data_IF_623847574243
#
_entry.id   IF_623847574243
#
_cell.length_a   1.000
_cell.length_b   1.000
_cell.length_c   1.000
_cell.angle_alpha   90.00
_cell.angle_beta   90.00
_cell.angle_gamma   90.00
#
_symmetry.space_group_name_H-M   'P 1'
#
loop_
_entity.id
_entity.type
_entity.pdbx_description
1 polymer ?
#
# COMPACT_ATOMS: atom_id res chain seq x y z
N UNK A 1 -1.57 9.27 29.43
CA UNK A 1 -1.96 8.26 28.36
C UNK A 1 -0.86 7.99 26.95
N UNK A 2 -0.35 9.37 26.31
CA UNK A 2 0.86 9.17 26.00
C UNK A 2 2.65 9.31 26.17
N UNK A 3 2.60 9.12 27.38
CA UNK A 3 3.86 9.11 28.30
C UNK A 3 3.47 7.66 28.35
N UNK A 4 2.61 6.59 27.71
CA UNK A 4 3.04 5.23 28.31
C UNK A 4 3.62 4.71 26.81
N UNK A 5 3.95 5.65 25.70
CA UNK A 5 4.01 4.76 24.23
C UNK A 5 5.27 5.46 23.74
N UNK A 6 5.71 6.69 24.19
CA UNK A 6 6.82 7.81 23.81
C UNK A 6 7.36 8.62 24.61
N UNK A 7 8.58 8.61 24.40
CA UNK A 7 9.25 9.59 25.64
C UNK A 7 9.73 10.47 24.13
N UNK A 8 10.19 11.73 24.31
CA UNK A 8 10.30 12.86 23.73
C UNK A 8 11.46 13.73 24.55
N UNK A 9 12.69 13.79 24.00
CA UNK A 9 13.43 14.50 24.72
C UNK A 9 13.38 16.52 24.53
N UNK A 10 14.14 17.21 25.54
CA UNK A 10 14.27 19.22 25.51
C UNK A 10 14.32 19.67 23.62
N UNK A 11 14.70 18.46 22.99
CA UNK A 11 15.42 19.03 21.43
C UNK A 11 14.24 18.35 21.06
N UNK A 12 13.24 17.65 20.81
CA UNK A 12 12.10 17.18 20.31
C UNK A 12 12.62 16.01 19.73
N UNK A 13 13.29 15.31 20.47
CA UNK A 13 13.56 13.71 19.66
C UNK A 13 12.48 12.98 20.50
N UNK A 14 13.12 11.77 19.95
CA UNK A 14 12.47 10.26 20.43
C UNK A 14 13.39 9.62 21.19
N UNK A 15 13.75 9.78 22.70
CA UNK A 15 14.43 9.00 23.38
C UNK A 15 14.17 7.36 23.64
N UNK A 16 12.88 7.48 23.82
CA UNK A 16 12.16 6.01 23.95
C UNK A 16 10.87 5.80 23.04
N UNK A 17 10.73 4.38 23.19
CA UNK A 17 9.80 3.89 22.61
C UNK A 17 8.92 2.80 22.84
N UNK A 18 7.93 2.30 23.14
CA UNK A 18 7.32 1.53 23.75
C UNK A 18 6.35 0.55 23.09
N UNK A 19 6.98 -0.66 23.08
CA UNK A 19 6.55 -1.99 22.51
C UNK A 19 5.83 -2.53 23.09
N UNK A 20 5.51 -2.45 23.85
CA UNK A 20 4.53 -3.45 24.95
C UNK A 20 3.84 -2.45 25.89
N UNK A 21 2.70 -2.34 26.34
CA UNK A 21 2.41 -1.79 27.75
C UNK A 21 1.12 -2.45 28.11
N UNK A 22 1.22 -3.45 29.24
CA UNK A 22 -0.12 -3.52 29.68
C UNK A 22 -0.13 -2.69 31.14
N UNK A 23 -1.56 -1.96 31.00
CA UNK A 23 -2.06 -1.13 31.27
C UNK A 23 -3.02 -1.67 32.92
N UNK A 24 -2.94 -3.14 32.85
CA UNK A 24 -3.43 -3.27 34.31
C UNK A 24 -2.05 -3.90 35.29
N UNK A 25 -1.10 -3.86 34.78
CA UNK A 25 0.10 -4.37 35.79
C UNK A 25 1.06 -3.02 35.55
N UNK A 26 0.53 -1.89 34.83
CA UNK A 26 1.64 -0.89 34.66
C UNK A 26 3.28 -1.12 34.52
N UNK A 27 2.84 -2.33 33.57
CA UNK A 27 4.39 -2.90 32.89
C UNK A 27 4.27 -2.34 31.34
N UNK A 28 5.61 -1.98 31.40
CA UNK A 28 5.97 -0.94 30.03
C UNK A 28 7.47 -2.15 29.66
N UNK A 29 7.47 -2.46 28.27
CA UNK A 29 8.70 -2.63 27.48
C UNK A 29 9.20 -1.67 26.56
N UNK A 30 10.17 -0.99 27.02
CA UNK A 30 10.83 0.04 25.83
C UNK A 30 12.02 -0.38 25.40
N UNK A 31 12.16 0.65 24.38
CA UNK A 31 13.42 0.35 23.66
C UNK A 31 13.75 1.74 23.45
N UNK A 32 15.41 1.73 23.49
CA UNK A 32 15.66 3.58 23.70
C UNK A 32 15.84 3.50 22.40
N UNK A 33 15.63 4.66 22.20
CA UNK A 33 15.47 5.73 20.73
C UNK A 33 14.36 5.37 19.46
N UNK A 34 14.56 5.44 18.67
CA UNK A 34 13.43 5.54 17.75
C UNK A 34 14.16 3.88 16.86
N UNK A 35 14.79 3.68 16.50
CA UNK A 35 15.40 2.59 15.52
C UNK A 35 14.45 1.17 15.27
N UNK A 36 14.28 0.05 16.23
CA UNK A 36 13.81 -0.79 16.03
C UNK A 36 12.16 -0.22 15.79
N UNK A 37 11.29 -0.06 17.03
CA UNK A 37 10.23 0.08 17.65
C UNK A 37 9.28 1.76 16.26
N UNK A 38 10.01 2.29 16.77
CA UNK A 38 9.80 3.18 15.32
C UNK A 38 9.58 3.30 13.99
N UNK A 39 10.11 2.34 13.16
CA UNK A 39 10.23 2.11 12.22
C UNK A 39 8.83 1.13 11.85
N UNK A 40 8.58 -0.01 12.85
CA UNK A 40 7.46 -0.57 12.43
C UNK A 40 6.20 0.64 13.08
N UNK A 41 6.20 1.43 14.39
CA UNK A 41 5.08 2.09 14.71
C UNK A 41 4.71 3.15 13.40
N UNK A 42 6.06 3.96 13.05
CA UNK A 42 5.88 4.88 12.07
C UNK A 42 5.07 4.33 10.82
N UNK A 43 5.43 3.22 10.14
CA UNK A 43 4.88 2.43 9.21
C UNK A 43 3.57 2.63 9.39
N UNK A 44 2.54 2.32 10.57
CA UNK A 44 1.25 1.64 10.62
C UNK A 44 0.63 2.76 10.67
N UNK A 45 1.17 4.03 11.32
CA UNK A 45 0.30 5.12 11.80
C UNK A 45 1.06 6.39 10.49
N UNK A 46 1.33 5.76 9.56
CA UNK A 46 1.84 6.91 8.15
C UNK A 46 0.69 7.33 7.45
N UNK A 47 -0.07 5.83 7.29
CA UNK A 47 -1.29 6.44 6.73
C UNK A 47 -2.45 7.29 7.59
N UNK A 48 -2.39 7.16 8.83
CA UNK A 48 -3.35 7.50 9.94
C UNK A 48 -3.33 8.95 10.51
N UNK A 49 -2.04 9.20 11.00
CA UNK A 49 -1.44 10.22 11.10
C UNK A 49 0.10 10.76 10.60
N UNK A 50 0.49 11.29 8.90
CA UNK A 50 1.54 11.40 9.06
C UNK A 50 2.35 12.30 9.07
N UNK A 51 1.54 13.07 9.94
CA UNK A 51 2.71 14.10 11.20
C UNK A 51 3.56 13.80 11.71
N UNK A 52 2.76 12.99 12.18
CA UNK A 52 3.90 11.98 14.07
C UNK A 52 4.68 10.69 13.01
N UNK A 53 3.90 10.14 12.46
CA UNK A 53 4.88 9.20 11.69
C UNK A 53 6.06 10.10 10.83
N UNK A 54 5.76 11.15 10.51
CA UNK A 54 7.17 11.60 9.78
C UNK A 54 8.42 11.90 10.67
N UNK A 55 8.35 12.11 11.97
CA UNK A 55 9.17 12.39 13.15
C UNK A 55 9.60 11.59 13.00
N UNK A 56 8.73 10.29 13.83
CA UNK A 56 9.43 9.08 14.20
C UNK A 56 10.31 8.71 12.67
N UNK A 57 9.77 8.81 11.74
CA UNK A 57 10.74 8.22 10.15
C UNK A 57 11.82 9.44 10.87
N UNK A 58 12.29 10.34 10.31
CA UNK A 58 13.20 10.85 10.74
C UNK A 58 14.28 10.70 11.84
N UNK A 59 13.88 10.68 13.01
CA UNK A 59 14.09 10.46 14.05
C UNK A 59 15.14 9.01 13.63
N UNK A 60 14.58 7.97 12.97
CA UNK A 60 14.73 6.42 12.70
C UNK A 60 16.16 7.00 11.28
N UNK A 61 15.81 7.35 10.87
CA UNK A 61 16.71 7.72 9.81
C UNK A 61 17.65 8.14 9.86
N UNK A 62 18.02 9.46 10.90
CA UNK A 62 19.00 10.59 11.37
C UNK A 62 19.56 9.21 12.35
N UNK A 63 19.66 8.37 13.56
CA UNK A 63 20.11 7.99 14.09
C UNK A 63 20.62 6.30 13.42
N UNK A 64 19.65 5.66 12.17
CA UNK A 64 20.46 5.13 12.01
C UNK A 64 21.65 5.16 10.73
N UNK A 65 21.29 6.71 10.51
CA UNK A 65 22.54 7.32 9.33
C UNK A 65 22.23 6.85 8.06
N UNK A 66 20.88 6.84 7.80
CA UNK A 66 20.59 6.47 6.14
C UNK A 66 20.54 7.40 5.44
N UNK A 67 21.04 8.68 5.68
CA UNK A 67 21.37 9.91 4.87
C UNK A 67 23.26 10.03 4.48
N UNK A 68 23.56 9.04 5.73
CA UNK A 68 25.14 9.38 5.64
C UNK A 68 25.99 9.01 4.72
N UNK A 69 26.64 9.18 3.27
CA UNK A 69 26.81 8.27 2.32
C UNK A 69 28.15 7.49 2.60
N UNK A 70 28.71 7.68 3.90
CA UNK A 70 30.06 7.06 4.16
C UNK A 70 29.61 5.97 5.25
N UNK A 71 28.28 6.12 5.51
CA UNK A 71 28.18 4.95 6.96
C UNK A 71 27.52 3.55 5.85
N UNK A 72 28.30 2.53 5.81
CA UNK A 72 27.49 1.21 5.39
C UNK A 72 25.82 0.87 6.17
N UNK A 73 25.27 0.58 5.62
CA UNK A 73 23.91 0.68 5.79
C UNK A 73 22.93 -1.01 5.85
N UNK A 74 22.42 -1.33 6.64
CA UNK A 74 21.52 -2.91 6.91
C UNK A 74 20.06 -2.56 6.12
N UNK A 75 19.56 -3.77 4.84
CA UNK A 75 18.05 -3.36 4.42
C UNK A 75 17.28 -2.89 5.72
N UNK A 76 16.41 -2.64 5.31
CA UNK A 76 15.06 -1.95 6.13
C UNK A 76 13.92 -1.38 5.22
N UNK A 77 13.34 -3.09 4.99
CA UNK A 77 11.88 -2.71 4.36
C UNK A 77 10.75 -1.03 4.32
N UNK A 78 10.57 -1.45 6.06
CA UNK A 78 9.99 -0.71 6.25
C UNK A 78 9.99 0.62 6.40
N UNK A 79 11.33 1.02 6.81
CA UNK A 79 12.11 2.46 6.65
C UNK A 79 12.29 2.93 4.94
N UNK A 80 12.43 1.81 4.02
CA UNK A 80 12.52 1.97 2.54
C UNK A 80 11.25 2.28 1.69
N UNK A 81 9.57 1.74 2.48
CA UNK A 81 8.50 1.73 1.92
C UNK A 81 8.11 3.36 1.85
N UNK A 82 8.93 3.95 3.41
CA UNK A 82 8.15 5.23 3.99
C UNK A 82 8.80 5.80 3.74
N UNK A 83 10.15 6.01 2.79
CA UNK A 83 10.88 6.98 2.00
C UNK A 83 10.45 7.35 1.01
N UNK A 84 10.42 6.19 0.43
CA UNK A 84 8.89 6.18 -1.33
C UNK A 84 8.00 6.93 -0.70
N UNK A 85 7.36 6.70 0.17
CA UNK A 85 5.79 7.56 0.97
C UNK A 85 6.21 8.92 0.89
N UNK A 86 7.24 9.00 1.66
CA UNK A 86 7.50 10.51 1.48
C UNK A 86 8.19 11.42 1.24
N UNK A 87 8.66 10.75 -0.21
CA UNK A 87 9.18 11.27 -1.24
C UNK A 87 11.00 11.57 -0.82
N UNK A 88 11.64 10.83 0.00
CA UNK A 88 12.77 10.74 0.27
C UNK A 88 13.52 9.67 -0.22
N UNK A 89 13.74 9.97 -1.65
CA UNK A 89 14.44 9.73 -3.05
C UNK A 89 15.95 9.07 -2.37
N UNK A 90 16.84 9.53 -1.73
CA UNK A 90 18.04 9.57 -1.18
C UNK A 90 17.90 8.19 -0.21
N UNK A 91 17.24 8.17 1.49
CA UNK A 91 16.83 7.12 1.36
C UNK A 91 16.36 5.75 0.82
N UNK A 92 15.65 6.20 0.23
CA UNK A 92 14.91 5.32 -0.64
C UNK A 92 16.23 4.16 -1.71
N UNK A 93 16.66 4.61 -2.36
CA UNK A 93 17.61 4.13 -2.91
C UNK A 93 19.00 3.58 -2.52
N UNK A 94 19.26 4.27 -0.95
CA UNK A 94 20.29 3.38 -0.39
C UNK A 94 19.71 2.35 0.02
N UNK A 95 18.91 2.43 0.64
CA UNK A 95 18.10 0.86 0.93
C UNK A 95 18.12 0.26 0.17
N UNK A 96 17.57 0.34 -1.39
CA UNK A 96 17.31 -0.03 -2.11
C UNK A 96 18.73 -0.83 -2.55
N UNK A 97 20.12 -0.09 -2.84
CA UNK A 97 21.13 -1.40 -2.71
C UNK A 97 21.69 -1.61 -2.00
N UNK A 98 21.42 -1.74 -0.59
CA UNK A 98 21.25 -2.42 0.52
C UNK A 98 20.93 -3.74 0.46
N UNK A 99 19.53 -3.90 0.09
CA UNK A 99 18.64 -4.69 -0.14
C UNK A 99 19.24 -5.69 -1.33
N UNK A 100 19.32 -4.85 -2.44
CA UNK A 100 20.20 -6.07 -3.27
C UNK A 100 21.47 -7.03 -2.80
N UNK A 101 22.37 -5.85 -2.30
CA UNK A 101 23.52 -6.44 -2.11
C UNK A 101 23.59 -7.57 -0.89
N UNK A 102 22.26 -7.47 0.45
CA UNK A 102 22.34 -8.06 1.55
C UNK A 102 21.42 -9.00 1.48
N UNK A 103 20.09 -8.75 0.53
CA UNK A 103 19.24 -9.96 0.53
C UNK A 103 18.99 -10.45 -0.76
N UNK A 104 19.74 -11.12 -1.64
CA UNK A 104 20.42 -11.63 -2.71
C UNK A 104 18.99 -11.79 -2.98
N UNK A 105 18.33 -11.13 -4.24
CA UNK A 105 17.32 -11.01 -4.64
C UNK A 105 17.45 -12.00 -6.08
N UNK A 106 16.25 -13.54 -5.85
CA UNK A 106 16.60 -14.04 -7.29
C UNK A 106 15.50 -14.66 -8.02
N UNK A 107 15.13 -14.98 -8.88
CA UNK A 107 14.49 -15.66 -9.52
C UNK A 107 14.44 -16.83 -9.50
N UNK A 108 13.57 -17.96 -9.03
CA UNK A 108 13.43 -19.22 -8.82
C UNK A 108 12.29 -19.93 -9.96
N UNK A 109 12.51 -21.15 -9.42
CA UNK A 109 10.92 -22.26 -9.73
C UNK A 109 11.42 -22.78 -10.84
N UNK A 110 10.71 -23.92 -11.51
CA UNK A 110 11.21 -24.43 -12.86
C UNK A 110 11.45 -23.90 -13.88
N UNK A 111 10.72 -22.86 -14.12
CA UNK A 111 10.56 -21.44 -15.01
C UNK A 111 11.48 -20.55 -14.98
N UNK A 112 11.83 -20.32 -13.51
CA UNK A 112 12.54 -18.55 -12.92
C UNK A 112 10.89 -17.87 -13.30
N UNK A 113 10.02 -18.23 -13.05
CA UNK A 113 8.83 -17.54 -12.49
C UNK A 113 8.44 -17.10 -11.00
N UNK A 114 8.88 -17.05 -10.02
CA UNK A 114 8.92 -16.88 -8.96
C UNK A 114 10.04 -15.76 -8.59
N UNK A 115 10.07 -15.03 -7.81
CA UNK A 115 10.84 -13.83 -7.39
C UNK A 115 11.13 -14.01 -5.72
N UNK A 116 12.08 -13.97 -4.82
CA UNK A 116 11.91 -14.18 -3.25
C UNK A 116 13.41 -13.31 -3.24
N UNK A 117 13.56 -12.89 -1.82
CA UNK A 117 14.94 -13.06 -0.84
C UNK A 117 15.20 -13.98 0.02
N UNK A 118 16.55 -14.33 -0.34
CA UNK A 118 17.22 -15.40 0.49
C UNK A 118 17.89 -14.69 1.82
N UNK A 119 18.07 -13.34 1.76
CA UNK A 119 18.76 -12.75 3.40
C UNK A 119 20.35 -13.44 4.00
N UNK A 120 20.72 -13.79 2.39
CA UNK A 120 22.00 -14.67 2.91
C UNK A 120 22.17 -15.82 3.28
N UNK A 121 20.79 -16.17 4.11
CA UNK A 121 20.74 -17.91 4.45
C UNK A 121 21.28 -19.20 4.15
N UNK A 122 21.46 -19.12 2.95
CA UNK A 122 22.27 -20.70 1.93
C UNK A 122 21.44 -21.69 2.08
N UNK A 123 19.82 -21.29 2.05
CA UNK A 123 18.57 -22.22 1.60
C UNK A 123 18.08 -22.17 0.62
N UNK A 124 17.48 -23.75 0.59
CA UNK A 124 17.09 -23.83 -0.95
C UNK A 124 16.22 -22.65 -1.47
N UNK A 125 15.31 -22.14 -0.38
CA UNK A 125 14.27 -21.65 -0.68
C UNK A 125 14.33 -20.58 0.31
N UNK A 126 13.56 -19.29 -0.25
CA UNK A 126 13.42 -18.14 0.78
C UNK A 126 12.40 -18.43 1.91
N UNK A 127 12.94 -17.89 2.88
CA UNK A 127 12.17 -17.87 3.78
C UNK A 127 10.96 -16.97 3.91
N UNK A 128 9.57 -17.12 4.34
CA UNK A 128 8.26 -16.53 4.18
C UNK A 128 8.47 -15.13 4.66
N UNK A 129 8.72 -14.68 5.71
CA UNK A 129 8.22 -13.77 7.01
C UNK A 129 9.67 -12.76 5.84
N UNK A 130 11.08 -13.49 5.89
CA UNK A 130 11.91 -11.88 5.58
C UNK A 130 11.34 -11.70 4.12
N UNK A 131 11.11 -12.58 2.67
CA UNK A 131 10.48 -12.14 1.62
C UNK A 131 9.22 -11.53 2.06
N UNK A 132 8.33 -12.28 2.57
CA UNK A 132 7.34 -10.92 2.30
C UNK A 132 7.30 -9.56 3.20
N UNK A 133 8.19 -9.30 4.25
CA UNK A 133 8.72 -8.09 4.73
C UNK A 133 9.57 -7.13 3.74
N UNK A 134 10.50 -8.04 2.71
CA UNK A 134 11.09 -6.90 1.54
C UNK A 134 10.10 -6.90 0.31
N UNK A 135 9.52 -7.88 -0.10
CA UNK A 135 8.39 -7.80 -1.25
C UNK A 135 7.35 -6.77 -0.85
N UNK A 136 7.39 -5.41 -0.12
CA UNK A 136 6.79 -4.99 0.39
C UNK A 136 7.36 -3.61 -0.72
N UNK A 137 8.80 -3.59 -0.63
CA UNK A 137 9.85 -2.66 -1.60
C UNK A 137 9.27 -2.78 -2.82
N UNK A 138 8.80 -3.94 -3.38
CA UNK A 138 8.74 -4.31 -4.95
C UNK A 138 7.16 -3.61 -5.25
N UNK A 139 6.66 -2.93 -4.56
CA UNK A 139 5.25 -2.22 -4.92
C UNK A 139 5.59 -0.92 -6.00
N UNK A 140 5.62 -1.26 -7.32
CA UNK A 140 6.10 -0.55 -8.46
C UNK A 140 5.28 1.10 -8.37
N UNK A 141 4.00 0.74 -8.20
CA UNK A 141 3.13 2.13 -8.48
C UNK A 141 2.35 2.46 -6.87
N UNK A 142 2.26 3.83 -6.70
CA UNK A 142 1.39 3.89 -5.66
C UNK A 142 2.44 4.25 -4.38
N UNK A 143 2.28 4.60 -3.10
CA UNK A 143 3.01 4.19 -2.09
C UNK A 143 2.01 4.25 -0.90
N UNK A 144 2.40 3.49 0.24
CA UNK A 144 2.03 2.96 1.31
C UNK A 144 0.97 4.32 2.30
N UNK A 145 0.99 5.32 2.15
CA UNK A 145 -0.47 6.33 2.32
C UNK A 145 -1.20 5.89 1.82
N UNK A 146 -1.43 6.08 0.30
CA UNK A 146 -2.13 5.91 -0.90
C UNK A 146 -2.96 4.80 -0.88
N UNK A 147 -2.09 4.07 -0.74
CA UNK A 147 -3.20 2.36 -0.50
C UNK A 147 -4.22 2.58 0.79
N UNK A 148 -4.20 3.76 1.56
CA UNK A 148 -5.40 3.88 2.80
C UNK A 148 -6.23 5.01 2.79
N UNK A 149 -5.76 5.44 1.31
CA UNK A 149 -6.67 7.02 1.44
C UNK A 149 -8.06 7.19 0.94
N UNK A 150 -8.67 5.67 0.45
CA UNK A 150 -10.03 5.81 0.24
C UNK A 150 -10.41 6.30 -1.01
N UNK A 151 -9.30 6.17 -2.29
CA UNK A 151 -9.26 6.23 -3.06
C UNK A 151 -9.88 5.03 -4.01
N UNK A 152 -10.77 5.48 -5.16
CA UNK A 152 -11.74 4.24 -5.45
C UNK A 152 -12.72 3.36 -4.62
N UNK A 153 -13.76 4.17 -3.71
CA UNK A 153 -14.55 3.18 -3.02
C UNK A 153 -15.57 2.68 -3.87
N UNK A 154 -15.73 3.11 -5.02
CA UNK A 154 -16.89 2.65 -6.24
C UNK A 154 -16.70 1.47 -6.50
N UNK A 155 -15.43 1.07 -6.21
CA UNK A 155 -14.66 0.04 -6.17
C UNK A 155 -15.68 -1.81 -6.76
N UNK A 156 -16.47 -1.04 -5.01
CA UNK A 156 -17.39 -2.48 -4.78
C UNK A 156 -18.71 -2.58 -5.40
N UNK A 157 -18.72 -1.79 -6.33
CA UNK A 157 -19.94 -1.37 -7.29
C UNK A 157 -19.53 -1.37 -8.66
N UNK A 158 -18.17 -0.78 -9.18
CA UNK A 158 -17.82 -1.08 -10.23
C UNK A 158 -17.76 -1.75 -10.88
N UNK A 159 -17.45 -1.54 -12.31
CA UNK A 159 -17.11 -3.18 -13.02
C UNK A 159 -16.07 -3.79 -13.22
N UNK A 160 -16.12 -5.60 -13.06
CA UNK A 160 -15.04 -5.81 -12.65
C UNK A 160 -14.52 -7.30 -13.05
N UNK A 161 -13.45 -7.34 -13.26
CA UNK A 161 -12.74 -8.35 -13.50
C UNK A 161 -12.87 -9.80 -12.91
N UNK A 162 -13.64 -10.66 -13.29
CA UNK A 162 -13.63 -12.17 -12.91
C UNK A 162 -13.57 -13.26 -13.83
N UNK A 163 -13.40 -14.26 -12.50
CA UNK A 163 -12.61 -15.92 -13.19
C UNK A 163 -11.52 -16.02 -14.17
N UNK A 164 -10.75 -15.27 -13.96
CA UNK A 164 -9.09 -15.41 -14.59
C UNK A 164 -8.88 -16.69 -14.22
N UNK A 165 -8.05 -17.76 -14.98
CA UNK A 165 -7.55 -18.57 -14.80
C UNK A 165 -5.97 -18.71 -14.07
N UNK A 166 -6.04 -18.37 -12.80
CA UNK A 166 -5.09 -18.30 -12.25
C UNK A 166 -4.33 -19.72 -11.74
N UNK A 167 -3.19 -19.90 -11.42
CA UNK A 167 -2.08 -19.54 -12.09
C UNK A 167 -1.58 -18.94 -13.35
N UNK A 168 -2.22 -19.63 -14.12
CA UNK A 168 -2.24 -19.77 -15.84
C UNK A 168 -1.94 -18.45 -16.81
N UNK A 169 -2.75 -17.72 -16.30
CA UNK A 169 -3.01 -16.43 -17.02
C UNK A 169 -2.74 -15.57 -15.78
N UNK A 170 -1.78 -14.47 -16.42
CA UNK A 170 -1.54 -13.16 -15.22
C UNK A 170 -2.31 -12.01 -15.89
N UNK A 171 -3.06 -10.87 -14.67
CA UNK A 171 -3.52 -9.57 -15.79
C UNK A 171 -2.29 -8.66 -15.02
N UNK A 172 -2.17 -8.27 -15.97
CA UNK A 172 -0.98 -6.58 -16.05
C UNK A 172 -2.02 -5.38 -15.96
N UNK A 173 -3.24 -5.16 -15.62
CA UNK A 173 -3.98 -3.95 -15.47
C UNK A 173 -5.67 -4.49 -15.62
N UNK A 174 -6.04 -4.23 -14.78
CA UNK A 174 -7.54 -3.88 -14.04
C UNK A 174 -8.47 -2.73 -13.55
N UNK A 175 -8.47 -1.62 -14.81
CA UNK A 175 -8.73 0.10 -14.58
C UNK A 175 -9.98 0.51 -15.05
N UNK A 176 -11.01 0.92 -14.48
CA UNK A 176 -11.96 1.41 -14.85
C UNK A 176 -11.48 2.82 -15.25
N UNK A 177 -11.44 3.20 -16.57
CA UNK A 177 -11.50 4.71 -16.81
C UNK A 177 -13.19 5.19 -16.97
N UNK A 178 -13.94 5.98 -15.58
CA UNK A 178 -14.53 6.64 -16.02
C UNK A 178 -15.11 7.96 -16.04
N UNK A 179 -13.97 8.54 -16.84
CA UNK A 179 -14.29 9.40 -18.05
C UNK A 179 -14.46 9.07 -19.28
N UNK A 180 -14.19 7.78 -19.91
CA UNK A 180 -14.22 7.42 -21.12
C UNK A 180 -15.99 6.14 -20.82
N UNK A 181 -15.75 5.53 -19.88
CA UNK A 181 -16.83 4.68 -19.82
C UNK A 181 -16.17 3.13 -20.01
N UNK A 182 -14.95 3.01 -20.02
CA UNK A 182 -13.94 1.93 -20.29
C UNK A 182 -13.36 1.21 -19.16
N UNK A 183 -13.76 0.00 -19.26
CA UNK A 183 -12.81 -1.12 -18.12
C UNK A 183 -11.54 -1.40 -18.97
N UNK A 184 -10.29 -1.15 -18.95
CA UNK A 184 -9.27 -1.72 -19.03
C UNK A 184 -8.88 -3.13 -18.60
N UNK A 185 -8.37 -4.10 -19.21
CA UNK A 185 -7.84 -4.94 -18.88
C UNK A 185 -6.70 -5.65 -19.68
N UNK A 186 -6.03 -6.03 -19.16
CA UNK A 186 -3.81 -6.17 -19.42
C UNK A 186 -3.70 -7.98 -19.18
N UNK A 187 -3.83 -8.73 -19.84
CA UNK A 187 -3.78 -9.87 -19.36
C UNK A 187 -2.00 -10.27 -19.66
N UNK A 188 -1.51 -11.46 -19.29
CA UNK A 188 -0.11 -12.18 -19.43
C UNK A 188 -0.04 -13.54 -19.38
N UNK A 189 1.08 -14.19 -20.05
CA UNK A 189 1.20 -15.61 -19.33
C UNK A 189 1.88 -15.85 -18.37
N UNK A 190 0.89 -16.27 -17.40
CA UNK A 190 1.69 -16.87 -15.83
C UNK A 190 2.49 -18.15 -16.16
N UNK A 191 2.05 -19.05 -16.61
CA UNK A 191 2.74 -20.37 -16.94
C UNK A 191 2.58 -20.79 -18.52
N UNK A 192 4.61 -20.52 -18.51
CA UNK A 192 4.13 -20.80 -20.25
C UNK A 192 4.07 -22.33 -20.55
N UNK A 193 4.28 -23.13 -19.52
CA UNK A 193 3.43 -24.19 -20.27
C UNK A 193 1.84 -23.94 -21.03
N UNK A 194 0.84 -23.56 -20.39
CA UNK A 194 -0.45 -22.72 -20.26
C UNK A 194 -0.61 -22.15 -21.52
N UNK A 195 0.44 -21.53 -21.97
CA UNK A 195 0.61 -20.30 -23.11
C UNK A 195 -0.03 -21.02 -24.53
N UNK A 196 -1.69 -20.26 -24.67
CA UNK A 196 -2.19 -20.19 -26.53
C UNK A 196 -3.43 -21.11 -25.65
N UNK A 197 -3.50 -22.01 -24.34
CA UNK A 197 -4.64 -22.81 -24.16
C UNK A 197 -6.05 -21.89 -23.54
N UNK A 198 -7.02 -22.16 -23.98
CA UNK A 198 -8.20 -21.96 -24.39
C UNK A 198 -8.52 -21.47 -23.25
N UNK A 199 -9.31 -20.26 -22.80
CA UNK A 199 -9.90 -20.02 -21.03
C UNK A 199 -11.16 -19.18 -21.47
N UNK A 200 -11.81 -18.59 -20.12
CA UNK A 200 -12.70 -17.22 -20.51
C UNK A 200 -12.49 -16.17 -19.85
N UNK A 201 -12.87 -15.05 -19.67
CA UNK A 201 -12.96 -14.20 -19.07
C UNK A 201 -14.74 -13.41 -18.87
N UNK A 202 -14.80 -13.21 -17.39
CA UNK A 202 -15.95 -12.40 -16.88
C UNK A 202 -15.76 -11.01 -16.73
N UNK A 203 -16.56 -9.99 -16.96
CA UNK A 203 -17.22 -9.05 -16.13
C UNK A 203 -18.30 -8.85 -15.51
N UNK A 204 -18.27 -8.69 -14.71
CA UNK A 204 -19.35 -8.37 -13.75
C UNK A 204 -19.71 -6.69 -13.11
N UNK A 205 -20.89 -6.41 -12.76
CA UNK A 205 -21.20 -5.10 -12.31
C UNK A 205 -21.18 -4.30 -13.41
N UNK A 206 -21.73 -4.53 -14.56
CA UNK A 206 -21.99 -3.86 -15.84
C UNK A 206 -23.43 -2.57 -15.58
N UNK A 207 -23.42 -1.85 -15.92
CA UNK A 207 -24.66 -1.11 -16.11
C UNK A 207 -26.03 -1.96 -16.64
N UNK A 208 -25.15 -1.88 -18.14
CA UNK A 208 -26.16 -2.68 -19.18
C UNK A 208 -24.97 -4.03 -19.56
N UNK A 209 -25.24 -5.24 -19.55
CA UNK A 209 -24.47 -6.10 -20.34
C UNK A 209 -24.68 -6.30 -21.21
N UNK A 210 -26.16 -5.99 -21.87
CA UNK A 210 -26.42 -5.53 -23.08
C UNK A 210 -26.01 -5.06 -24.35
N UNK A 211 -25.26 -4.12 -23.58
CA UNK A 211 -25.00 -2.77 -24.94
C UNK A 211 -22.85 -3.13 -24.75
N UNK A 212 -22.41 -3.93 -23.88
CA UNK A 212 -21.19 -3.90 -23.15
C UNK A 212 -20.37 -4.47 -24.75
N UNK A 213 -19.46 -4.17 -25.06
CA UNK A 213 -18.53 -4.18 -26.36
C UNK A 213 -16.97 -4.23 -25.71
N UNK A 214 -16.64 -5.66 -26.21
CA UNK A 214 -14.85 -6.08 -26.00
C UNK A 214 -14.73 -5.47 -27.03
N UNK A 215 -13.37 -5.12 -27.44
CA UNK A 215 -12.21 -4.70 -28.00
C UNK A 215 -10.37 -5.51 -27.78
N UNK A 216 -10.59 -6.80 -28.35
CA UNK A 216 -8.98 -7.59 -27.71
C UNK A 216 -8.13 -6.98 -28.84
N UNK A 217 -6.74 -6.49 -28.32
CA UNK A 217 -5.71 -5.80 -29.51
C UNK A 217 -6.20 -5.09 -30.61
N UNK A 218 -7.31 -4.06 -30.16
CA UNK A 218 -8.09 -3.08 -30.97
C UNK A 218 -8.88 -3.77 -32.66
N UNK A 219 -9.00 -5.57 -32.15
CA UNK A 219 -10.00 -5.74 -32.79
C UNK A 219 -11.50 -6.16 -31.86
N UNK A 220 -12.88 -5.86 -32.38
CA UNK A 220 -14.14 -6.09 -31.97
C UNK A 220 -14.46 -7.85 -31.77
N UNK A 221 -14.47 -7.89 -30.25
CA UNK A 221 -14.76 -9.85 -30.04
C UNK A 221 -15.96 -10.27 -30.42
N UNK A 222 -16.38 -11.00 -31.30
CA UNK A 222 -17.98 -11.47 -31.59
C UNK A 222 -17.89 -12.71 -30.63
N UNK A 223 -19.35 -12.80 -30.20
CA UNK A 223 -19.85 -14.33 -29.56
C UNK A 223 -19.92 -13.81 -28.21
N UNK A 224 -19.71 -12.56 -27.60
CA UNK A 224 -19.98 -12.28 -26.49
C UNK A 224 -20.70 -13.05 -25.55
N UNK A 225 -21.34 -13.74 -24.77
CA UNK A 225 -22.06 -14.37 -23.64
C UNK A 225 -22.57 -13.36 -22.67
N UNK A 226 -23.73 -12.45 -22.98
CA UNK A 226 -24.36 -11.71 -21.76
C UNK A 226 -25.32 -13.23 -20.48
N UNK A 227 -24.35 -13.55 -20.06
CA UNK A 227 -24.99 -13.74 -19.12
C UNK A 227 -26.53 -13.67 -17.74
N UNK A 228 -26.14 -12.48 -17.59
CA UNK A 228 -26.82 -11.94 -16.91
C UNK A 228 -27.50 -10.45 -17.44
N UNK A 229 -28.04 -9.29 -16.72
CA UNK A 229 -28.45 -7.99 -16.66
C UNK A 229 -26.92 -7.04 -16.69
N UNK A 230 -26.07 -7.56 -15.82
CA UNK A 230 -25.10 -7.41 -14.93
C UNK A 230 -23.83 -7.72 -15.70
N UNK A 231 -23.65 -9.20 -16.23
CA UNK A 231 -22.76 -9.68 -16.55
C UNK A 231 -22.48 -9.70 -18.07
N UNK A 232 -21.17 -10.05 -18.12
CA UNK A 232 -20.39 -10.47 -19.47
C UNK A 232 -19.46 -11.74 -19.56
N UNK A 233 -20.00 -12.57 -20.53
CA UNK A 233 -18.42 -13.60 -20.60
C UNK A 233 -17.97 -13.66 -22.21
N UNK A 234 -16.79 -13.87 -22.34
CA UNK A 234 -16.32 -13.97 -23.74
C UNK A 234 -14.93 -14.90 -23.12
N UNK A 235 -14.56 -16.08 -24.74
CA UNK A 235 -13.79 -16.95 -24.83
C UNK A 235 -12.38 -15.75 -25.25
N UNK A 236 -11.46 -16.24 -24.68
CA UNK A 236 -9.62 -15.76 -25.56
C UNK A 236 -9.11 -16.80 -24.93
N UNK A 237 -7.81 -17.17 -24.83
CA UNK A 237 -6.55 -17.44 -24.63
C UNK A 237 -5.55 -17.16 -23.49
N UNK A 238 -4.82 -18.01 -23.06
CA UNK A 238 -3.65 -17.75 -22.37
C UNK A 238 -2.83 -17.18 -22.88
N UNK A 239 -2.65 -15.89 -23.11
CA UNK A 239 -1.32 -15.06 -23.87
C UNK A 239 -1.49 -13.26 -23.38
N UNK A 240 -0.46 -12.72 -23.99
CA UNK A 240 -0.52 -11.30 -23.55
C UNK A 240 -1.24 -10.36 -24.71
N UNK A 241 -2.48 -9.87 -24.36
CA UNK A 241 -3.63 -9.25 -24.58
C UNK A 241 -3.72 -7.59 -23.91
N UNK A 242 -4.44 -7.04 -24.96
CA UNK A 242 -5.02 -5.85 -24.49
C UNK A 242 -6.42 -6.03 -24.44
N UNK A 243 -7.35 -5.83 -23.35
CA UNK A 243 -8.76 -5.46 -23.93
C UNK A 243 -9.48 -4.21 -23.13
N UNK A 244 -10.04 -2.90 -24.47
CA UNK A 244 -11.36 -2.36 -23.91
C UNK A 244 -12.72 -3.01 -23.73
N UNK A 245 -13.50 -3.15 -22.99
CA UNK A 245 -14.59 -3.24 -22.43
C UNK A 245 -15.34 -1.89 -22.16
N UNK A 246 -16.18 -1.56 -23.12
CA UNK A 246 -17.15 -0.60 -23.10
C UNK A 246 -17.72 -0.32 -22.01
N UNK A 247 -18.20 -0.73 -21.15
CA UNK A 247 -18.94 -0.55 -19.68
C UNK A 247 -20.15 0.28 -19.54
N UNK A 248 -19.92 1.75 -20.12
CA UNK A 248 -20.99 2.40 -20.21
C UNK A 248 -20.56 3.14 -18.65
N UNK A 249 -19.70 2.43 -17.83
CA UNK A 249 -19.51 2.84 -16.59
C UNK A 249 -18.90 4.27 -16.08
N UNK A 250 -19.61 5.62 -15.86
CA UNK A 250 -18.81 6.98 -15.81
C UNK A 250 -18.49 7.18 -14.47
N UNK A 251 -18.41 6.24 -13.19
CA UNK A 251 -18.32 5.96 -12.05
C UNK A 251 -20.06 6.65 -11.15
N UNK A 252 -19.70 5.95 -9.63
CA UNK A 252 -21.16 6.83 -9.14
C UNK A 252 -20.33 7.91 -8.24
N UNK A 253 -20.95 8.92 -8.19
CA UNK A 253 -20.66 9.76 -7.15
C UNK A 253 -20.76 9.50 -5.75
N UNK A 254 -19.94 8.77 -5.21
CA UNK A 254 -19.80 8.06 -3.74
C UNK A 254 -20.59 8.99 -3.15
N UNK A 255 -21.65 9.81 -2.27
CA UNK A 255 -21.89 10.59 -1.15
C UNK A 255 -21.13 9.71 -0.13
N UNK A 256 -19.99 10.24 0.37
CA UNK A 256 -19.17 9.75 1.57
C UNK A 256 -20.39 9.96 2.73
N UNK A 257 -20.67 9.17 3.77
CA UNK A 257 -21.52 9.32 4.53
C UNK A 257 -20.28 9.08 5.81
N UNK A 258 -19.86 9.91 6.56
CA UNK A 258 -18.80 10.00 7.11
C UNK A 258 -18.67 9.01 8.64
N UNK A 259 -17.85 8.11 8.23
CA UNK A 259 -17.80 7.00 9.14
C UNK A 259 -18.46 7.38 10.35
N UNK A 260 -19.11 6.84 10.95
CA UNK A 260 -19.50 6.74 12.53
C UNK A 260 -18.57 6.89 13.32
N UNK A 261 -18.60 8.30 14.15
CA UNK A 261 -16.99 8.55 14.89
C UNK A 261 -17.08 7.73 16.47
N UNK A 262 -16.70 6.45 15.92
CA UNK A 262 -15.90 6.21 17.13
C UNK A 262 -14.80 6.89 17.38
N UNK A 263 -15.04 8.09 18.20
CA UNK A 263 -14.12 8.49 19.41
C UNK A 263 -12.82 9.12 18.39
N UNK A 264 -12.98 9.43 17.06
CA UNK A 264 -11.61 10.20 16.57
C UNK A 264 -11.38 11.94 17.47
N UNK A 265 -10.40 11.81 18.23
CA UNK A 265 -10.05 12.99 19.06
C UNK A 265 -9.48 14.05 17.80
N UNK A 266 -11.10 15.16 17.25
CA UNK A 266 -9.99 16.28 16.48
C UNK A 266 -9.66 15.87 15.02
N UNK A 267 -10.54 14.90 14.14
CA UNK A 267 -9.30 14.67 12.93
C UNK A 267 -9.99 15.88 11.70
N UNK A 268 -10.27 17.62 12.69
CA UNK A 268 -10.62 18.79 12.09
C UNK A 268 -9.32 19.31 11.03
N UNK A 269 -7.88 18.36 10.38
CA UNK A 269 -7.30 19.31 9.90
C UNK A 269 -6.95 18.28 8.59
N UNK A 270 -7.52 17.33 8.06
CA UNK A 270 -6.47 16.85 6.51
C UNK A 270 -7.16 17.13 5.33
N UNK A 271 -7.04 18.72 4.83
CA UNK A 271 -7.16 18.87 3.72
C UNK A 271 -6.12 18.36 3.17
N UNK A 272 -6.13 17.70 2.01
CA UNK A 272 -4.64 16.91 1.05
C UNK A 272 -4.37 17.35 0.30
N UNK A 273 -2.97 18.26 1.34
CA UNK A 273 -1.93 19.07 0.61
C UNK A 273 -0.95 18.25 0.57
N UNK A 274 -0.34 17.42 -0.91
CA UNK A 274 0.78 17.13 -0.53
C UNK A 274 2.18 17.88 0.48
N UNK A 275 2.57 17.90 1.42
CA UNK A 275 3.16 18.33 2.02
C UNK A 275 4.58 17.89 1.96
N UNK A 276 5.29 18.43 1.50
CA UNK A 276 6.87 17.64 1.71
C UNK A 276 7.31 17.00 3.42
N UNK A 277 8.18 16.03 3.58
CA UNK A 277 8.89 15.58 4.71
C UNK A 277 9.20 16.79 5.57
N UNK A 278 9.75 17.76 5.09
CA UNK A 278 9.93 18.84 6.23
C UNK A 278 8.83 19.68 6.28
N UNK A 279 7.85 19.96 5.95
CA UNK A 279 6.52 20.38 5.96
C UNK A 279 5.72 20.08 6.81
N UNK A 280 5.66 18.09 7.21
CA UNK A 280 5.18 17.67 7.77
C UNK A 280 5.84 17.49 9.25
N UNK A 281 7.11 17.65 8.94
CA UNK A 281 7.56 17.74 10.54
C UNK A 281 7.58 19.01 11.19
N UNK A 282 7.98 20.32 10.35
CA UNK A 282 7.08 21.61 10.79
C UNK A 282 5.80 21.62 11.06
N UNK A 283 4.91 20.73 11.04
CA UNK A 283 3.08 20.82 11.08
C UNK A 283 3.04 20.11 12.60
N UNK A 284 4.11 18.71 12.32
CA UNK A 284 3.98 17.87 13.78
C UNK A 284 4.34 18.62 15.46
N UNK A 285 5.69 19.44 15.18
CA UNK A 285 6.03 20.30 16.16
C UNK A 285 4.75 20.81 16.63
N UNK A 286 3.91 21.74 15.85
CA UNK A 286 3.03 22.70 16.14
C UNK A 286 1.86 21.72 17.13
N UNK A 287 1.56 20.37 16.58
CA UNK A 287 0.89 19.63 17.21
C UNK A 287 1.24 18.78 18.29
N UNK A 288 2.57 18.95 18.06
CA UNK A 288 2.71 18.62 19.82
C UNK A 288 3.11 19.75 20.93
N UNK A 289 3.72 20.80 20.48
CA UNK A 289 3.58 21.98 21.42
C UNK A 289 2.51 22.28 21.89
N UNK A 290 0.56 22.68 20.91
CA UNK A 290 -0.33 23.04 21.02
C UNK A 290 -1.09 22.06 22.18
N UNK A 291 -0.29 21.17 23.57
CA UNK A 291 -0.57 20.16 24.50
C UNK A 291 -2.31 20.21 24.41
N UNK A 292 -2.80 19.17 23.76
CA UNK A 292 -4.35 19.28 23.84
C UNK A 292 -5.24 18.76 24.72
N UNK A 293 -5.50 20.34 25.08
CA UNK A 293 -6.22 20.33 26.04
C UNK A 293 -7.78 20.45 25.90
N UNK A 294 -8.21 20.00 25.44
CA UNK A 294 -10.15 19.83 24.62
C UNK A 294 -10.60 18.36 24.42
N UNK A 295 -10.60 17.80 25.80
CA UNK A 295 -11.51 16.66 25.59
C UNK A 295 -13.06 16.78 26.14
N UNK A 296 -13.90 16.87 24.32
CA UNK A 296 -15.17 17.24 24.63
C UNK A 296 -16.09 16.11 25.59
N UNK A 297 -15.52 15.20 26.09
CA UNK A 297 -15.94 13.92 27.06
C UNK A 297 -15.97 14.56 28.10
N UNK A 298 -15.50 15.17 29.05
CA UNK A 298 -15.28 15.25 30.38
C UNK A 298 -16.24 16.45 31.00
N UNK A 299 -17.54 16.55 30.86
CA UNK A 299 -18.72 16.88 30.82
C UNK A 299 -19.31 16.55 32.20
N UNK A 300 -19.20 16.71 33.62
CA UNK A 300 -20.44 16.36 34.23
C UNK A 300 -20.59 15.41 35.07
N UNK A 301 -20.55 15.11 36.39
CA UNK A 301 -20.80 15.58 37.72
C UNK A 301 -20.96 15.59 39.29
N UNK A 302 -21.07 15.97 39.92
CA UNK A 302 -20.62 16.54 41.74
C UNK A 302 -19.53 15.56 41.92
#
# INVERSE_FOLDING_TARGET
MRDNYLGINAQNEIEWSTIYYDPLANFKVNLPGSGATGAGTAFYLLPQSPEIATQIYEAVVNASGYRDPARDIRPSPLVQVMAKALGDDVVFRRLQDAAEQYSEPRFFGENGDRFGWWSNLDEPWPRGTSTAQQMMSEIAEGNWIEAFQGKHMDKYSAPTLEGVDYPNLGVSTAWNDTENGVLHVGTYVGDRNAAGRATSLRITNLPDASQAVVIKNGSTVNGIQVVDANTIRFDTEIGDHQYQIRTGYFGHGVVMNPPDPLSAGSASFVAATQRTAEQNAKAAESVMLSGGGGCPCCGGSA
#
